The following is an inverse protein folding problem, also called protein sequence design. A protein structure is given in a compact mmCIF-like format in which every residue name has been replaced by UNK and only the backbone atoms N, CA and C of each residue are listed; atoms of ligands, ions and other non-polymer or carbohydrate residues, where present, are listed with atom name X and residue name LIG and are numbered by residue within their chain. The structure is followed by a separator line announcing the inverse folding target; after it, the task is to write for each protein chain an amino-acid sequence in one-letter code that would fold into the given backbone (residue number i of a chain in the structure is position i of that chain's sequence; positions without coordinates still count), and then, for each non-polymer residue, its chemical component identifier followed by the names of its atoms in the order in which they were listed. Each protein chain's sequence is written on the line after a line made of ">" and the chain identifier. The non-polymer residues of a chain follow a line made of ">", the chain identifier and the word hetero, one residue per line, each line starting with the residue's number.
data_IF_951742305478
#
_entry.id   IF_951742305478
#
_cell.length_a   1.000
_cell.length_b   1.000
_cell.length_c   1.000
_cell.angle_alpha   90.00
_cell.angle_beta   90.00
_cell.angle_gamma   90.00
#
_symmetry.space_group_name_H-M   'P 1'
#
loop_
_entity.id
_entity.type
_entity.pdbx_description
1 polymer ?
#
# COMPACT_ATOMS: atom_id res chain seq x y z
N UNK A 1 -39.67 -3.06 42.87
CA UNK A 1 -38.53 -3.96 42.71
C UNK A 1 -38.10 -3.58 41.44
N UNK A 2 -37.50 -2.35 40.66
CA UNK A 2 -37.32 -2.07 39.57
C UNK A 2 -36.20 -2.17 39.12
N UNK A 3 -35.38 -3.42 38.11
CA UNK A 3 -34.12 -3.72 37.98
C UNK A 3 -33.75 -2.64 36.85
N UNK A 4 -33.06 -1.85 36.73
CA UNK A 4 -32.47 -1.22 35.96
C UNK A 4 -30.80 -1.74 34.87
N UNK A 5 -31.57 -1.65 33.68
CA UNK A 5 -30.20 -2.04 33.03
C UNK A 5 -28.74 -1.21 32.64
N UNK A 6 -27.65 -2.15 32.64
CA UNK A 6 -26.57 -1.31 32.51
C UNK A 6 -26.41 -0.39 31.04
N UNK A 7 -25.98 0.80 31.35
CA UNK A 7 -26.04 1.36 29.95
C UNK A 7 -24.77 1.04 29.44
N UNK A 8 -24.85 0.60 28.06
CA UNK A 8 -23.62 0.20 27.11
C UNK A 8 -23.22 2.26 26.49
N UNK A 9 -22.20 2.07 26.97
CA UNK A 9 -21.10 3.32 26.72
C UNK A 9 -20.82 3.00 25.19
N UNK A 10 -21.18 3.51 24.13
CA UNK A 10 -20.79 3.48 22.75
C UNK A 10 -19.09 3.18 22.52
N UNK A 11 -18.58 3.02 21.87
CA UNK A 11 -17.39 3.08 21.53
C UNK A 11 -17.14 4.67 21.24
N UNK A 12 -16.13 5.15 21.50
CA UNK A 12 -15.63 6.85 20.76
C UNK A 12 -14.77 6.57 19.64
N UNK A 13 -15.58 6.70 18.95
CA UNK A 13 -15.18 6.69 17.10
C UNK A 13 -13.92 8.21 17.00
N UNK A 14 -12.94 8.00 16.56
CA UNK A 14 -12.48 9.07 16.55
C UNK A 14 -13.00 9.62 15.35
N UNK A 15 -12.28 11.38 15.76
CA UNK A 15 -13.31 12.34 14.79
C UNK A 15 -12.48 11.91 13.68
N UNK A 16 -12.91 12.34 12.24
CA UNK A 16 -12.33 12.38 11.46
C UNK A 16 -11.16 13.17 10.61
N UNK A 17 -10.82 14.19 11.49
CA UNK A 17 -9.90 14.95 12.04
C UNK A 17 -8.57 13.81 12.42
N UNK A 18 -8.50 13.35 13.07
CA UNK A 18 -7.61 12.22 13.91
C UNK A 18 -6.93 11.40 12.75
N UNK A 19 -7.56 11.27 11.68
CA UNK A 19 -6.97 9.98 10.55
C UNK A 19 -6.31 10.93 9.83
N UNK A 20 -5.78 11.74 9.78
CA UNK A 20 -4.15 12.48 9.15
C UNK A 20 -3.04 11.55 9.19
N UNK A 21 -3.03 11.26 8.02
CA UNK A 21 -1.61 10.65 8.25
C UNK A 21 -0.25 11.51 8.90
N UNK A 22 0.26 10.97 9.60
CA UNK A 22 1.00 11.40 10.08
C UNK A 22 2.27 12.43 9.15
N UNK A 23 2.51 13.56 9.26
CA UNK A 23 4.04 14.34 8.07
C UNK A 23 5.37 13.10 8.22
N UNK A 24 5.85 13.58 7.50
CA UNK A 24 7.42 12.59 7.56
C UNK A 24 7.87 13.06 8.57
N UNK A 25 7.96 12.30 9.86
CA UNK A 25 9.20 12.12 10.80
C UNK A 25 10.19 13.06 10.00
N UNK A 26 10.90 14.32 11.01
CA UNK A 26 11.96 14.45 11.07
C UNK A 26 12.87 14.13 10.73
N UNK A 27 14.34 13.90 9.86
CA UNK A 27 14.53 12.66 9.59
C UNK A 27 14.56 12.00 8.04
N UNK A 28 13.68 11.86 7.92
CA UNK A 28 13.25 10.96 6.64
C UNK A 28 13.32 12.01 5.56
N UNK A 29 12.77 13.26 5.31
CA UNK A 29 13.11 14.15 4.20
C UNK A 29 14.87 13.86 3.78
N UNK A 30 15.20 15.00 3.06
CA UNK A 30 16.21 15.63 2.67
C UNK A 30 16.84 16.48 3.44
N UNK A 31 18.15 17.25 3.36
CA UNK A 31 19.06 18.17 4.08
C UNK A 31 18.35 19.40 3.56
N UNK A 32 18.23 19.32 2.31
CA UNK A 32 18.05 20.05 1.61
C UNK A 32 16.56 20.37 1.58
N UNK A 33 15.80 19.54 2.06
CA UNK A 33 14.31 20.03 2.46
C UNK A 33 13.86 21.32 2.79
N UNK A 34 14.64 21.42 3.88
CA UNK A 34 14.35 22.76 4.99
C UNK A 34 15.20 23.77 4.70
N UNK A 35 15.70 23.61 3.75
CA UNK A 35 17.26 24.83 3.86
C UNK A 35 17.33 25.40 2.26
N UNK A 36 16.96 24.75 1.40
CA UNK A 36 17.23 25.19 -0.03
C UNK A 36 15.94 25.32 -0.35
N UNK A 37 15.29 26.49 -0.91
CA UNK A 37 14.11 27.06 -1.04
C UNK A 37 13.95 26.96 -2.38
N UNK A 38 15.03 27.11 -3.36
CA UNK A 38 14.88 27.29 -4.88
C UNK A 38 14.59 26.22 -5.64
N UNK A 39 15.55 25.07 -5.26
CA UNK A 39 15.39 23.76 -5.09
C UNK A 39 14.35 22.93 -4.65
N UNK A 40 13.56 23.21 -3.78
CA UNK A 40 11.96 22.59 -3.36
C UNK A 40 11.13 23.42 -3.78
N UNK A 41 11.27 24.90 -4.32
CA UNK A 41 10.49 25.24 -5.35
C UNK A 41 10.23 24.40 -6.64
N UNK A 42 11.30 24.58 -7.09
CA UNK A 42 11.47 23.59 -8.26
C UNK A 42 11.19 22.01 -8.27
N UNK A 43 11.41 21.53 -7.26
CA UNK A 43 10.93 19.63 -7.11
C UNK A 43 9.08 20.11 -6.83
N UNK A 44 8.57 20.55 -6.27
CA UNK A 44 7.01 20.58 -5.92
C UNK A 44 6.39 21.51 -7.59
N UNK A 45 7.15 21.87 -8.30
CA UNK A 45 6.39 22.74 -9.19
C UNK A 45 6.08 21.06 -10.60
N UNK A 46 5.25 21.61 -10.92
CA UNK A 46 4.51 20.69 -12.35
C UNK A 46 5.69 20.22 -12.99
N UNK A 47 5.48 19.12 -13.48
CA UNK A 47 6.05 18.76 -14.74
C UNK A 47 6.11 19.08 -15.64
N UNK A 48 6.66 19.55 -17.01
CA UNK A 48 6.82 19.86 -18.10
C UNK A 48 6.01 18.78 -18.80
N UNK A 49 5.22 19.41 -20.10
CA UNK A 49 4.00 18.91 -20.93
C UNK A 49 4.57 17.00 -20.49
N UNK A 50 6.13 17.00 -21.40
CA UNK A 50 6.72 15.79 -21.70
C UNK A 50 8.05 15.88 -21.54
N UNK A 51 8.67 14.95 -21.47
CA UNK A 51 10.14 14.45 -21.17
C UNK A 51 11.43 15.64 -22.76
N UNK A 52 10.71 15.76 -23.45
CA UNK A 52 11.41 15.75 -24.72
C UNK A 52 11.33 17.47 -24.39
N UNK A 53 10.24 18.18 -23.97
CA UNK A 53 10.83 19.95 -23.39
C UNK A 53 11.80 20.00 -23.03
N UNK A 54 12.36 19.18 -22.10
CA UNK A 54 13.77 19.66 -20.96
C UNK A 54 13.52 17.97 -20.20
N UNK A 55 14.26 17.20 -20.79
CA UNK A 55 14.93 15.93 -20.04
C UNK A 55 15.64 16.25 -19.08
N UNK A 56 16.25 16.99 -18.85
CA UNK A 56 17.29 17.48 -17.40
C UNK A 56 16.62 17.73 -16.53
N UNK A 57 15.47 18.95 -16.52
CA UNK A 57 14.25 18.66 -15.49
C UNK A 57 13.68 17.90 -15.24
N UNK A 58 13.25 16.90 -15.76
CA UNK A 58 12.09 15.99 -15.81
C UNK A 58 12.74 14.86 -15.21
N UNK A 59 14.08 14.60 -15.37
CA UNK A 59 14.99 13.16 -14.90
C UNK A 59 15.10 13.75 -13.35
N UNK A 60 15.61 14.66 -13.15
CA UNK A 60 16.00 15.38 -11.78
C UNK A 60 14.89 15.11 -10.66
N UNK A 61 13.62 15.66 -10.96
CA UNK A 61 12.47 15.63 -10.82
C UNK A 61 11.80 13.96 -10.51
N UNK A 62 12.29 13.09 -11.39
CA UNK A 62 11.62 12.20 -11.60
C UNK A 62 12.55 11.07 -10.83
N UNK A 63 13.80 11.40 -10.77
CA UNK A 63 15.05 10.76 -9.91
C UNK A 63 14.45 10.83 -8.21
N UNK A 64 14.40 12.15 -8.14
CA UNK A 64 14.39 12.44 -6.49
C UNK A 64 12.92 11.83 -6.00
N UNK A 65 11.96 12.08 -6.86
CA UNK A 65 10.56 12.05 -6.47
C UNK A 65 10.20 10.18 -5.92
N UNK A 66 11.07 9.49 -7.16
CA UNK A 66 10.51 8.60 -6.91
C UNK A 66 11.86 7.61 -5.85
N UNK A 67 12.83 8.31 -6.02
CA UNK A 67 13.84 7.52 -4.71
C UNK A 67 13.01 8.06 -3.56
N UNK A 68 12.48 9.23 -3.15
CA UNK A 68 11.56 9.46 -1.93
C UNK A 68 10.38 8.26 -1.64
N UNK A 69 9.55 8.53 -2.60
CA UNK A 69 8.46 7.21 -2.37
C UNK A 69 9.00 6.06 -2.23
N UNK A 70 9.73 5.47 -2.94
CA UNK A 70 10.14 4.27 -2.51
C UNK A 70 10.77 3.93 -1.31
N UNK A 71 11.82 4.80 -1.12
CA UNK A 71 12.59 4.89 0.24
C UNK A 71 11.48 5.21 1.60
N UNK A 72 10.47 5.33 1.53
CA UNK A 72 9.11 6.10 2.11
C UNK A 72 8.59 4.93 2.46
N UNK A 73 8.10 4.01 1.27
CA UNK A 73 7.38 2.63 2.13
C UNK A 73 7.97 2.11 2.84
N UNK A 74 9.25 1.80 2.27
CA UNK A 74 10.38 1.07 3.03
C UNK A 74 10.43 1.62 4.59
N UNK A 75 10.28 2.66 4.76
CA UNK A 75 10.73 3.29 6.15
C UNK A 75 9.37 2.97 7.15
N UNK A 76 8.01 3.47 6.40
CA UNK A 76 6.83 3.09 6.72
C UNK A 76 6.33 1.39 7.27
N UNK A 77 7.49 0.72 6.45
CA UNK A 77 7.23 -1.32 6.68
C UNK A 77 5.51 -1.89 5.60
N UNK A 78 5.15 -0.17 5.35
CA UNK A 78 3.73 -0.64 4.89
C UNK A 78 3.59 -0.81 3.10
N UNK A 79 3.08 -1.72 2.60
CA UNK A 79 2.91 -2.44 1.42
C UNK A 79 2.17 -1.44 0.52
N UNK A 80 1.27 -0.75 1.10
CA UNK A 80 0.71 -0.23 0.19
C UNK A 80 0.42 1.51 0.23
N UNK A 81 0.36 2.32 -0.30
CA UNK A 81 0.07 3.92 -0.22
C UNK A 81 -1.51 4.20 -1.56
N UNK A 82 -0.97 5.85 -1.23
CA UNK A 82 -2.43 5.87 -2.62
C UNK A 82 -1.38 7.84 -2.66
N UNK A 83 -1.81 8.54 -3.77
CA UNK A 83 -1.41 9.83 -3.87
C UNK A 83 -1.44 10.83 -2.98
N UNK A 84 -3.06 10.56 -2.94
CA UNK A 84 -3.27 11.49 -1.40
C UNK A 84 -2.52 11.69 -0.01
N UNK A 85 -2.08 10.28 0.47
CA UNK A 85 -1.01 9.85 1.53
C UNK A 85 0.33 10.10 1.40
N UNK A 86 1.06 10.21 0.02
CA UNK A 86 2.49 10.51 0.19
C UNK A 86 1.92 12.52 -0.24
N UNK A 87 0.97 12.88 -0.68
CA UNK A 87 0.86 14.34 -0.76
C UNK A 87 0.95 15.20 0.38
N UNK A 88 0.18 14.42 1.44
CA UNK A 88 0.03 14.63 2.95
C UNK A 88 1.75 14.64 3.14
N UNK A 89 2.06 13.47 3.25
CA UNK A 89 3.72 12.83 3.53
C UNK A 89 4.86 14.13 3.68
N UNK A 90 4.10 14.72 1.99
CA UNK A 90 5.42 15.15 1.56
C UNK A 90 4.77 16.62 1.42
N UNK A 91 3.74 17.03 2.35
CA UNK A 91 3.38 18.35 2.59
C UNK A 91 4.79 19.27 2.97
N UNK A 92 4.69 20.74 2.34
CA UNK A 92 5.53 21.06 2.79
C UNK A 92 5.52 22.83 3.26
N UNK A 93 5.17 23.63 3.87
CA UNK A 93 4.61 24.65 4.23
C UNK A 93 3.33 25.27 3.84
N UNK A 94 2.49 24.16 3.61
CA UNK A 94 1.06 23.86 3.38
C UNK A 94 1.02 23.91 1.40
N UNK A 95 2.34 23.45 1.09
CA UNK A 95 1.89 22.88 -0.34
C UNK A 95 2.38 21.23 -0.52
N UNK A 96 1.74 21.32 -1.75
CA UNK A 96 1.83 19.65 -2.13
C UNK A 96 2.59 19.73 -3.09
N UNK A 97 3.62 18.10 -3.37
CA UNK A 97 4.17 18.35 -4.84
C UNK A 97 3.49 17.81 -5.69
N UNK A 98 3.19 18.82 -6.77
CA UNK A 98 2.54 19.13 -7.92
C UNK A 98 2.70 18.33 -9.12
N UNK A 99 3.75 17.20 -9.18
CA UNK A 99 4.36 16.02 -9.88
C UNK A 99 4.62 14.82 -9.08
N UNK A 100 3.71 14.85 -8.19
CA UNK A 100 3.49 13.45 -7.96
C UNK A 100 3.12 12.11 -8.52
N UNK A 101 1.72 12.37 -9.35
CA UNK A 101 0.99 11.62 -9.78
C UNK A 101 1.62 11.26 -11.05
N UNK A 102 2.47 12.17 -11.77
CA UNK A 102 3.01 12.05 -12.76
C UNK A 102 4.27 10.80 -12.01
N UNK A 103 4.63 10.94 -11.38
CA UNK A 103 6.08 9.85 -10.50
C UNK A 103 5.01 8.59 -9.90
N UNK A 104 4.26 8.49 -9.86
CA UNK A 104 3.59 7.41 -9.41
C UNK A 104 3.03 6.71 -10.78
N UNK A 105 2.40 7.31 -11.86
CA UNK A 105 2.50 6.71 -13.36
C UNK A 105 3.25 5.80 -13.76
N UNK A 106 5.03 6.89 -13.66
CA UNK A 106 5.70 6.29 -14.19
C UNK A 106 6.29 4.82 -13.35
N UNK A 107 6.27 5.05 -11.92
CA UNK A 107 6.41 3.82 -11.07
C UNK A 107 5.53 3.25 -11.23
N UNK A 108 4.68 2.67 -11.74
CA UNK A 108 3.62 2.03 -12.38
C UNK A 108 4.03 1.35 -13.25
N UNK A 109 4.47 1.98 -14.62
CA UNK A 109 4.46 1.61 -15.63
C UNK A 109 6.05 1.11 -15.94
N UNK A 110 7.19 1.01 -14.74
CA UNK A 110 8.22 0.56 -14.83
C UNK A 110 7.90 -0.77 -13.62
N UNK A 111 7.03 -0.80 -13.04
CA UNK A 111 6.50 -2.18 -12.52
C UNK A 111 6.78 -1.59 -10.66
N UNK A 112 7.68 -0.71 -10.48
CA UNK A 112 8.17 -0.22 -9.03
C UNK A 112 7.10 -0.53 -8.28
N UNK A 113 5.51 -0.06 -8.46
CA UNK A 113 4.65 -0.02 -7.94
C UNK A 113 3.42 -0.53 -9.22
N UNK A 114 2.51 -1.17 -8.06
CA UNK A 114 1.16 -1.88 -8.54
C UNK A 114 -0.22 -1.61 -8.43
N UNK A 115 -1.03 -1.20 -9.33
CA UNK A 115 -2.21 -1.30 -9.11
C UNK A 115 -2.52 -2.67 -7.91
N UNK A 116 -3.60 -2.63 -6.93
CA UNK A 116 -4.17 -3.37 -5.98
C UNK A 116 -5.17 -3.97 -6.94
N UNK A 117 -6.03 -3.62 -7.68
CA UNK A 117 -7.13 -4.15 -8.49
C UNK A 117 -6.53 -5.08 -9.29
N UNK A 118 -5.15 -4.06 -10.21
CA UNK A 118 -4.34 -5.21 -11.18
C UNK A 118 -4.13 -6.60 -10.60
N UNK A 119 -3.42 -6.13 -9.54
CA UNK A 119 -2.63 -7.41 -8.48
C UNK A 119 -3.43 -8.19 -8.09
N UNK A 120 -4.92 -8.21 -7.70
CA UNK A 120 -5.65 -9.08 -7.27
C UNK A 120 -6.35 -9.73 -8.33
N UNK A 121 -6.74 -9.06 -9.66
CA UNK A 121 -6.83 -10.05 -10.88
C UNK A 121 -6.02 -10.82 -11.35
N UNK A 122 -4.74 -10.13 -11.15
CA UNK A 122 -3.96 -11.23 -11.54
C UNK A 122 -2.95 -12.82 -10.67
N UNK A 123 -3.93 -12.86 -9.63
CA UNK A 123 -3.99 -14.21 -8.79
C UNK A 123 -5.20 -14.86 -9.10
N UNK A 124 -5.33 -16.42 -9.65
CA UNK A 124 -6.24 -17.06 -9.77
C UNK A 124 -7.80 -17.19 -8.73
N UNK A 125 -8.31 -17.32 -9.83
CA UNK A 125 -10.31 -17.03 -9.01
C UNK A 125 -10.35 -17.96 -7.84
N UNK A 126 -9.68 -18.94 -7.40
CA UNK A 126 -9.39 -19.56 -6.38
C UNK A 126 -9.93 -18.98 -5.12
N UNK A 127 -8.71 -17.78 -4.73
CA UNK A 127 -8.96 -17.18 -3.87
C UNK A 127 -10.16 -16.32 -3.21
N UNK A 128 -10.89 -15.83 -4.64
CA UNK A 128 -11.81 -14.84 -4.47
C UNK A 128 -12.96 -15.98 -4.12
N UNK A 129 -13.18 -17.00 -4.66
CA UNK A 129 -14.49 -17.94 -4.64
C UNK A 129 -14.69 -18.19 -3.23
N UNK A 130 -13.94 -17.94 -2.19
CA UNK A 130 -14.11 -18.51 -0.59
C UNK A 130 -14.66 -17.88 0.21
N UNK A 131 -15.27 -16.54 0.21
CA UNK A 131 -16.24 -15.77 0.94
C UNK A 131 -15.64 -15.30 2.17
N UNK A 132 -14.10 -15.33 2.44
CA UNK A 132 -13.39 -14.95 3.46
C UNK A 132 -13.11 -13.47 3.20
N UNK A 133 -14.15 -12.41 3.47
CA UNK A 133 -13.82 -10.96 3.31
C UNK A 133 -14.57 -10.32 1.95
N UNK A 134 -15.65 -10.64 1.36
CA UNK A 134 -16.40 -9.20 0.49
C UNK A 134 -16.39 -8.02 1.57
N UNK A 135 -16.81 -8.34 2.52
CA UNK A 135 -16.64 -7.33 3.75
C UNK A 135 -15.33 -6.82 4.16
N UNK A 136 -14.19 -7.44 3.86
CA UNK A 136 -12.76 -7.42 4.47
C UNK A 136 -12.60 -5.93 3.23
N UNK A 137 -12.80 -6.37 2.50
CA UNK A 137 -11.95 -5.23 1.31
C UNK A 137 -13.26 -4.41 0.42
N UNK A 138 -14.59 -3.91 1.17
CA UNK A 138 -15.62 -3.52 0.50
C UNK A 138 -15.58 -2.97 -1.12
N UNK A 139 -16.21 -3.63 -1.71
CA UNK A 139 -16.66 -3.73 -3.26
C UNK A 139 -17.46 -2.31 -3.63
N UNK A 140 -17.01 -1.57 -3.01
CA UNK A 140 -17.41 0.14 -3.19
C UNK A 140 -17.13 0.87 -4.44
N UNK A 141 -15.94 0.30 -4.74
CA UNK A 141 -15.43 1.32 -6.04
C UNK A 141 -14.79 0.10 -7.10
N UNK A 142 -15.27 -1.26 -6.51
CA UNK A 142 -14.34 -1.96 -7.76
C UNK A 142 -15.86 -2.16 -8.96
N UNK A 143 -16.69 -1.22 -9.61
CA UNK A 143 -17.45 -0.97 -10.98
C UNK A 143 -16.23 -1.39 -11.65
N UNK A 144 -16.40 -2.91 -12.54
CA UNK A 144 -15.77 -3.49 -13.71
C UNK A 144 -15.54 -2.03 -14.55
N UNK A 145 -14.81 -1.45 -14.26
CA UNK A 145 -14.17 -0.79 -15.28
C UNK A 145 -12.71 -1.72 -15.65
N UNK A 146 -13.09 -2.90 -16.14
CA UNK A 146 -11.86 -3.26 -17.41
C UNK A 146 -12.41 -2.28 -18.50
N UNK A 147 -11.14 -2.23 -19.05
CA UNK A 147 -10.37 -2.06 -20.31
C UNK A 147 -9.69 -0.78 -20.69
N UNK A 148 -8.37 -1.86 -20.61
CA UNK A 148 -7.17 -0.94 -21.21
C UNK A 148 -6.29 -0.65 -19.94
N UNK A 149 -5.30 -1.03 -19.61
CA UNK A 149 -4.01 -0.45 -19.12
C UNK A 149 -3.44 0.78 -19.73
N UNK A 150 -4.79 1.71 -19.92
CA UNK A 150 -4.26 3.16 -20.39
C UNK A 150 -3.37 3.58 -19.19
N UNK A 151 -2.27 4.12 -19.53
CA UNK A 151 -1.65 5.28 -18.74
C UNK A 151 -2.11 6.40 -18.13
N UNK A 152 -3.49 6.14 -17.53
CA UNK A 152 -3.89 7.32 -16.58
C UNK A 152 -3.44 7.62 -15.53
N UNK A 153 -3.79 8.83 -15.23
CA UNK A 153 -3.28 9.23 -13.50
C UNK A 153 -3.78 8.21 -12.56
N UNK A 154 -3.14 7.76 -11.57
CA UNK A 154 -3.92 7.04 -10.99
C UNK A 154 -4.26 7.92 -9.86
N UNK A 155 -5.75 7.76 -9.15
CA UNK A 155 -6.63 8.13 -8.57
C UNK A 155 -5.93 8.98 -7.58
N UNK A 156 -6.86 10.02 -6.42
CA UNK A 156 -5.87 10.36 -5.43
C UNK A 156 -5.83 9.16 -4.09
N UNK A 157 -7.25 8.63 -4.31
CA UNK A 157 -7.50 7.35 -3.50
C UNK A 157 -6.92 5.92 -3.77
N UNK A 158 -6.53 6.14 -5.10
CA UNK A 158 -6.09 4.74 -5.84
C UNK A 158 -5.00 4.05 -5.02
N UNK A 159 -5.28 2.89 -4.25
CA UNK A 159 -4.68 1.98 -3.66
C UNK A 159 -3.33 1.39 -4.20
N UNK A 160 -2.27 1.50 -4.54
CA UNK A 160 -0.96 1.44 -4.83
C UNK A 160 -0.16 0.36 -3.80
N UNK A 161 -0.03 -1.14 -4.45
CA UNK A 161 1.17 -1.59 -3.93
C UNK A 161 2.66 -1.26 -4.05
N UNK A 162 3.34 -1.49 -3.24
CA UNK A 162 5.15 -1.68 -3.31
C UNK A 162 5.26 -2.71 -3.50
N UNK A 163 5.84 -3.26 -5.01
CA UNK A 163 5.90 -4.73 -5.42
C UNK A 163 7.34 -5.12 -4.87
N UNK A 164 7.93 -4.85 -4.28
CA UNK A 164 9.12 -5.49 -3.81
C UNK A 164 9.26 -5.84 -2.65
N UNK A 165 8.37 -4.45 -1.48
CA UNK A 165 8.42 -4.62 -0.12
C UNK A 165 7.11 -6.03 0.27
N UNK A 166 6.06 -5.91 -0.97
CA UNK A 166 4.97 -7.04 -1.07
C UNK A 166 5.90 -8.22 -0.99
N UNK A 167 6.76 -8.45 -1.83
CA UNK A 167 7.70 -10.11 -2.43
C UNK A 167 8.64 -10.42 -0.79
N UNK A 168 8.91 -9.10 -0.51
CA UNK A 168 9.68 -9.48 1.06
C UNK A 168 9.30 -9.65 2.13
N UNK A 169 8.08 -8.91 2.11
CA UNK A 169 7.33 -9.63 3.29
C UNK A 169 6.66 -10.90 2.92
N UNK A 170 6.42 -11.32 2.44
CA UNK A 170 6.01 -12.53 1.76
C UNK A 170 7.04 -13.88 1.51
N UNK A 171 7.96 -13.50 1.63
CA UNK A 171 9.51 -14.31 1.74
C UNK A 171 9.64 -14.39 3.24
N UNK A 172 9.78 -13.28 3.94
CA UNK A 172 9.75 -13.33 5.77
C UNK A 172 8.68 -14.17 6.35
N UNK A 173 7.24 -14.40 5.47
CA UNK A 173 6.00 -15.09 6.15
C UNK A 173 6.51 -16.42 5.87
N UNK A 174 6.93 -16.88 4.67
CA UNK A 174 7.36 -18.28 4.53
C UNK A 174 8.72 -18.88 4.94
N UNK A 175 9.59 -18.33 5.36
CA UNK A 175 10.48 -18.27 5.81
C UNK A 175 10.22 -18.07 7.69
N UNK A 176 9.26 -17.86 8.10
CA UNK A 176 8.55 -17.65 9.19
C UNK A 176 8.26 -19.33 9.56
N UNK A 177 7.25 -19.14 8.67
CA UNK A 177 6.26 -20.35 8.81
C UNK A 177 6.94 -21.79 7.90
N UNK A 178 8.25 -21.75 7.94
CA UNK A 178 9.20 -22.64 7.60
C UNK A 178 9.79 -23.67 9.04
N UNK A 179 10.38 -22.30 9.31
CA UNK A 179 10.72 -22.59 10.79
C UNK A 179 9.96 -22.55 12.16
N UNK A 180 8.93 -22.58 12.05
CA UNK A 180 7.53 -22.75 12.97
C UNK A 180 7.34 -24.26 13.12
N UNK A 181 6.95 -24.46 14.37
CA UNK A 181 6.25 -26.01 14.25
C UNK A 181 4.83 -26.07 13.70
N UNK A 182 3.92 -25.05 12.81
CA UNK A 182 3.22 -25.68 11.91
C UNK A 182 3.55 -25.97 10.80
N UNK A 183 4.99 -25.97 10.34
CA UNK A 183 5.48 -26.49 9.28
C UNK A 183 5.62 -28.21 9.17
N UNK A 184 5.14 -28.72 10.57
CA UNK A 184 5.07 -29.83 10.47
C UNK A 184 4.02 -30.65 9.83
N UNK A 185 2.73 -29.48 9.50
CA UNK A 185 1.47 -30.15 8.87
C UNK A 185 1.71 -29.07 7.49
N UNK A 186 0.87 -30.44 6.74
CA UNK A 186 0.65 -29.79 5.45
C UNK A 186 -0.50 -29.16 5.46
N UNK A 187 -1.50 -28.83 5.94
CA UNK A 187 -2.69 -28.18 6.41
C UNK A 187 -2.52 -27.04 7.48
N UNK A 188 -2.88 -25.60 7.49
CA UNK A 188 -2.79 -25.13 8.86
C UNK A 188 -4.35 -24.08 8.80
N UNK A 189 -4.45 -24.27 9.64
CA UNK A 189 -5.52 -23.16 10.24
C UNK A 189 -4.94 -21.42 9.76
N UNK A 190 -5.58 -20.92 9.00
CA UNK A 190 -5.64 -19.20 8.54
C UNK A 190 -5.18 -18.23 10.02
N UNK A 191 -6.15 -18.62 11.24
CA UNK A 191 -5.94 -17.72 12.13
C UNK A 191 -4.51 -18.11 12.90
N UNK A 192 -4.29 -19.58 12.91
CA UNK A 192 -2.98 -20.03 13.50
C UNK A 192 -1.54 -19.20 12.56
N UNK A 193 -1.79 -19.45 11.52
CA UNK A 193 -1.01 -18.50 10.31
C UNK A 193 -0.86 -17.42 10.77
N UNK A 194 -2.06 -16.48 10.96
CA UNK A 194 -2.04 -14.73 11.26
C UNK A 194 -1.56 -14.75 11.97
N UNK A 195 -1.98 -15.59 13.41
CA UNK A 195 -1.44 -15.49 14.98
C UNK A 195 0.36 -15.74 14.90
N UNK A 196 0.96 -16.19 13.94
CA UNK A 196 2.37 -16.63 13.95
C UNK A 196 2.82 -15.56 13.01
N UNK A 197 1.82 -14.61 11.90
CA UNK A 197 2.70 -13.64 11.01
C UNK A 197 1.83 -12.48 11.55
N UNK A 198 1.83 -12.14 12.99
CA UNK A 198 0.89 -11.06 13.65
C UNK A 198 2.47 -10.07 13.35
N UNK A 199 3.43 -10.00 13.48
CA UNK A 199 5.09 -8.92 13.94
C UNK A 199 5.33 -8.51 12.25
N UNK A 200 4.72 -9.06 11.21
CA UNK A 200 5.13 -9.36 9.80
C UNK A 200 4.18 -8.53 8.81
N UNK A 201 3.20 -9.14 9.08
CA UNK A 201 1.82 -8.64 8.59
C UNK A 201 0.83 -8.24 10.05
N UNK A 202 0.92 -6.72 10.74
CA UNK A 202 0.08 -6.04 11.74
C UNK A 202 -1.27 -6.18 11.86
N UNK A 203 -2.38 -5.62 10.43
CA UNK A 203 -2.91 -5.72 9.51
C UNK A 203 -3.57 -6.65 8.89
N UNK A 204 -4.72 -7.47 8.76
CA UNK A 204 -5.52 -8.30 7.86
C UNK A 204 -4.88 -7.59 6.75
N UNK A 205 -5.18 -6.59 5.88
CA UNK A 205 -4.93 -6.09 4.24
C UNK A 205 -3.87 -7.04 3.91
N UNK A 206 -2.38 -6.79 5.02
CA UNK A 206 -0.94 -6.80 4.41
C UNK A 206 -0.57 -8.27 4.87
N UNK A 207 -1.75 -9.18 5.37
CA UNK A 207 -1.85 -10.64 5.72
C UNK A 207 -1.80 -11.02 4.45
N UNK A 208 -3.62 -11.04 3.92
CA UNK A 208 -4.13 -11.30 2.44
C UNK A 208 -3.35 -10.82 1.19
N UNK A 209 -2.56 -9.87 1.51
CA UNK A 209 -1.78 -9.28 0.11
C UNK A 209 -0.66 -10.25 -0.26
N UNK A 210 0.19 -10.49 1.15
CA UNK A 210 1.05 -11.81 1.20
C UNK A 210 0.65 -12.99 1.20
N UNK A 211 -0.27 -13.47 1.17
CA UNK A 211 -1.32 -14.57 1.15
C UNK A 211 -1.12 -14.83 -0.45
N UNK A 212 -1.64 -13.85 -1.26
CA UNK A 212 -2.07 -13.63 -2.54
C UNK A 212 -0.99 -13.81 -3.06
N UNK A 213 0.04 -12.69 -2.71
CA UNK A 213 1.70 -13.16 -3.30
C UNK A 213 2.45 -14.35 -3.50
N UNK A 214 2.27 -15.05 -2.18
CA UNK A 214 2.72 -16.51 -2.07
C UNK A 214 1.89 -17.69 -2.98
N UNK A 215 0.32 -17.21 -3.18
CA UNK A 215 -0.21 -18.10 -4.16
C UNK A 215 0.14 -17.76 -5.16
N UNK A 216 0.40 -16.82 -5.85
CA UNK A 216 0.94 -16.30 -7.28
C UNK A 216 1.98 -16.60 -7.45
N UNK A 217 2.91 -16.94 -6.08
CA UNK A 217 4.12 -17.54 -6.62
C UNK A 217 4.34 -19.14 -6.69
N UNK A 218 3.41 -19.56 -6.41
CA UNK A 218 2.36 -21.32 -6.66
C UNK A 218 3.33 -21.80 -4.84
N UNK A 219 3.68 -20.84 -4.14
CA UNK A 219 4.14 -21.77 -2.87
C UNK A 219 3.55 -22.42 -1.66
N UNK A 220 1.72 -21.78 -1.73
CA UNK A 220 0.98 -21.93 -1.06
C UNK A 220 -0.07 -22.22 -1.96
N UNK A 221 -1.44 -23.06 -1.64
CA UNK A 221 -2.73 -23.06 -2.00
C UNK A 221 -3.13 -22.57 -0.36
N UNK A 222 -4.19 -22.41 -0.69
CA UNK A 222 -5.19 -21.62 0.41
C UNK A 222 -6.41 -22.77 0.17
N UNK A 223 -7.41 -23.35 1.27
CA UNK A 223 -8.59 -23.93 0.50
C UNK A 223 -9.50 -23.96 1.76
N UNK A 224 -10.72 -23.57 1.26
CA UNK A 224 -11.80 -24.24 2.04
C UNK A 224 -12.37 -25.45 2.43
N UNK A 225 -12.05 -25.76 3.90
CA UNK A 225 -12.44 -27.15 4.79
C UNK A 225 -13.55 -27.07 4.33
N UNK A 226 -14.47 -27.37 3.56
CA UNK A 226 -16.13 -27.81 3.34
C UNK A 226 -16.11 -28.93 4.71
N UNK A 227 -17.09 -28.72 5.72
CA UNK A 227 -17.09 -29.29 6.66
C UNK A 227 -17.52 -30.58 6.28
#
# INVERSE_FOLDING_TARGET
>A
TSTRAPGFSRPSYPSPEEARVAPAPEGDLPREWETDEERMAFLFSAFKQSREVNATEWDSKMGFWSELVLKWGRRKGGICTCLRELQQAFERRGSVPLGLGTVLRELLRRGKLQRESDFMASVDSSWISWGVGVFILKPLKWTLSSVLGDSKMPEEEEVLIYGEILKEKAEEVYNLYQNSTLSSHPIVGLSELRSLCTSICPDERTFCLVLLQLQKEKRVTVLEQNG
#
